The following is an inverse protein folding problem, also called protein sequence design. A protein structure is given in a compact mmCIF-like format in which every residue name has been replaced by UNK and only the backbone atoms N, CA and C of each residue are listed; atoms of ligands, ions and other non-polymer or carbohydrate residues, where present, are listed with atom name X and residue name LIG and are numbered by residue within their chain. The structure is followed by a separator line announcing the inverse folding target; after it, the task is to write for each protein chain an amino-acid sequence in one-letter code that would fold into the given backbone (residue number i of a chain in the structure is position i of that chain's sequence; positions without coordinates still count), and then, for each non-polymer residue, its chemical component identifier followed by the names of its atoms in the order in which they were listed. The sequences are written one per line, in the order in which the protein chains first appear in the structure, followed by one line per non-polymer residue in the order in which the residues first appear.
data_IF_972561008127
#
_entry.id   IF_972561008127
#
_cell.length_a   1.000
_cell.length_b   1.000
_cell.length_c   1.000
_cell.angle_alpha   90.00
_cell.angle_beta   90.00
_cell.angle_gamma   90.00
#
_symmetry.space_group_name_H-M   'P 1'
#
loop_
_entity.id
_entity.type
_entity.pdbx_description
1 polymer ?
#
# COMPACT_ATOMS: atom_id res chain seq x y z
N UNK A 1 -16.93 14.20 51.55
CA UNK A 1 -18.33 14.21 50.55
C UNK A 1 -17.27 13.27 49.18
N UNK A 2 -18.55 12.75 48.87
CA UNK A 2 -19.05 11.16 47.67
C UNK A 2 -18.50 11.69 46.12
N UNK A 3 -17.63 11.46 45.75
CA UNK A 3 -17.23 12.24 44.06
C UNK A 3 -18.27 11.44 43.45
N UNK A 4 -19.05 12.16 42.56
CA UNK A 4 -19.97 12.23 41.66
C UNK A 4 -19.09 10.76 40.51
N UNK A 5 -19.52 10.08 40.26
CA UNK A 5 -19.11 9.02 38.88
C UNK A 5 -19.83 9.59 37.86
N UNK A 6 -18.79 10.06 36.65
CA UNK A 6 -19.30 10.99 35.18
C UNK A 6 -19.83 9.64 34.58
N UNK A 7 -21.20 10.02 34.32
CA UNK A 7 -22.25 8.57 33.55
C UNK A 7 -21.15 7.96 32.38
N UNK A 8 -20.33 6.83 32.34
CA UNK A 8 -19.74 5.97 31.04
C UNK A 8 -20.90 6.06 29.81
N UNK A 9 -20.61 6.88 28.81
CA UNK A 9 -21.18 7.26 28.06
C UNK A 9 -22.12 6.10 27.32
N UNK A 10 -23.31 6.01 26.75
CA UNK A 10 -23.56 4.33 26.41
C UNK A 10 -22.61 3.93 25.18
N UNK A 11 -22.39 2.88 25.41
CA UNK A 11 -21.05 1.73 24.26
C UNK A 11 -22.79 1.65 23.33
N UNK A 12 -22.44 2.61 22.17
CA UNK A 12 -23.64 2.09 21.12
C UNK A 12 -23.79 0.80 20.73
N UNK A 13 -24.91 0.36 21.02
CA UNK A 13 -25.56 -0.83 20.20
C UNK A 13 -26.15 -0.19 18.57
N UNK A 14 -25.52 0.18 18.03
CA UNK A 14 -25.69 0.15 16.46
C UNK A 14 -26.68 -0.89 16.22
N UNK A 15 -27.85 -0.82 15.62
CA UNK A 15 -28.81 -2.24 15.15
C UNK A 15 -28.02 -2.75 13.78
N UNK A 16 -27.60 -3.82 13.81
CA UNK A 16 -26.93 -4.72 12.96
C UNK A 16 -27.97 -4.29 11.39
N UNK A 17 -28.90 -3.74 11.29
CA UNK A 17 -29.58 -3.47 10.43
C UNK A 17 -29.08 -1.49 9.75
N UNK A 18 -28.81 -0.93 10.52
CA UNK A 18 -28.47 0.14 10.64
C UNK A 18 -27.12 -0.05 10.21
N UNK A 19 -26.34 -0.17 10.67
CA UNK A 19 -24.77 -0.49 10.69
C UNK A 19 -24.92 -1.41 9.07
N UNK A 20 -25.37 -2.12 8.91
CA UNK A 20 -25.89 -2.96 7.33
C UNK A 20 -25.84 -1.79 6.37
N UNK A 21 -26.53 -1.04 6.32
CA UNK A 21 -27.33 -0.21 5.72
C UNK A 21 -25.79 1.44 5.07
N UNK A 22 -25.96 1.50 6.19
CA UNK A 22 -24.28 2.43 6.34
C UNK A 22 -23.26 2.14 5.51
N UNK A 23 -23.14 0.85 5.85
CA UNK A 23 -21.68 0.20 5.13
C UNK A 23 -22.42 0.04 3.69
N UNK A 24 -23.35 -0.31 3.27
CA UNK A 24 -23.95 -0.55 1.84
C UNK A 24 -23.99 0.95 0.72
N UNK A 25 -24.32 1.81 1.76
CA UNK A 25 -24.62 3.19 1.40
C UNK A 25 -23.13 3.42 0.98
N UNK A 26 -22.24 3.27 1.84
CA UNK A 26 -20.89 3.94 1.56
C UNK A 26 -19.94 2.96 0.64
N UNK A 27 -20.39 1.75 0.33
CA UNK A 27 -19.84 0.78 -0.68
C UNK A 27 -20.51 1.66 -2.27
N UNK A 28 -21.91 1.99 -2.40
CA UNK A 28 -22.17 2.52 -3.48
C UNK A 28 -22.17 3.78 -3.74
N UNK A 29 -21.52 4.50 -2.56
CA UNK A 29 -20.85 6.01 -2.98
C UNK A 29 -19.17 5.76 -3.20
N UNK A 30 -18.38 4.37 -2.34
CA UNK A 30 -17.00 4.20 -3.18
C UNK A 30 -17.32 4.18 -4.48
N UNK A 31 -18.29 3.21 -4.75
CA UNK A 31 -18.75 2.56 -6.55
C UNK A 31 -18.44 4.05 -7.49
N UNK A 32 -19.22 4.77 -7.25
CA UNK A 32 -19.78 5.91 -7.85
C UNK A 32 -18.37 6.72 -8.20
N UNK A 33 -17.88 7.40 -6.92
CA UNK A 33 -16.52 8.18 -6.91
C UNK A 33 -15.30 7.28 -7.73
N UNK A 34 -15.65 6.22 -7.20
CA UNK A 34 -14.56 5.18 -8.66
C UNK A 34 -14.69 5.17 -10.07
N UNK A 35 -16.29 5.51 -10.40
CA UNK A 35 -16.60 5.78 -11.71
C UNK A 35 -16.67 7.36 -12.03
N UNK A 36 -17.03 8.42 -11.09
CA UNK A 36 -16.94 9.75 -11.40
C UNK A 36 -15.90 10.47 -10.63
N UNK A 37 -15.07 11.28 -11.30
CA UNK A 37 -14.15 12.36 -10.64
C UNK A 37 -14.85 13.03 -9.58
N UNK A 38 -16.16 12.86 -8.60
CA UNK A 38 -16.70 12.98 -7.80
C UNK A 38 -15.54 12.95 -6.43
N UNK A 39 -16.23 13.78 -5.19
CA UNK A 39 -15.49 14.17 -4.18
C UNK A 39 -15.19 13.26 -2.91
N UNK A 40 -14.22 12.36 -2.99
CA UNK A 40 -13.84 10.94 -1.96
C UNK A 40 -14.53 11.04 -0.78
N UNK A 41 -15.18 9.49 -0.10
CA UNK A 41 -16.21 9.97 0.30
C UNK A 41 -14.67 9.42 2.06
N UNK A 42 -13.74 9.53 2.17
CA UNK A 42 -12.52 9.23 2.23
C UNK A 42 -12.80 9.24 4.02
N UNK A 43 -13.62 10.32 4.32
CA UNK A 43 -13.54 10.88 5.81
C UNK A 43 -15.23 10.22 6.51
N UNK A 44 -16.39 8.99 5.76
CA UNK A 44 -16.75 8.71 5.81
C UNK A 44 -16.31 7.14 6.10
N UNK A 45 -15.54 6.90 5.09
CA UNK A 45 -14.83 5.39 5.18
C UNK A 45 -13.81 4.78 6.81
N UNK A 46 -13.36 6.69 6.87
CA UNK A 46 -12.65 5.90 8.11
C UNK A 46 -13.37 5.88 9.50
N UNK A 47 -14.50 6.73 9.27
CA UNK A 47 -15.02 6.81 10.56
C UNK A 47 -16.15 5.89 10.78
N UNK A 48 -16.14 4.96 9.17
CA UNK A 48 -17.20 3.57 9.60
C UNK A 48 -16.20 2.45 9.66
N UNK A 49 -15.34 2.09 9.45
CA UNK A 49 -13.91 1.45 10.32
C UNK A 49 -13.91 1.52 11.47
N UNK A 50 -13.67 3.00 12.14
CA UNK A 50 -13.40 2.89 13.49
C UNK A 50 -14.98 2.73 14.03
N UNK A 51 -15.95 2.42 13.87
CA UNK A 51 -17.13 2.40 14.25
C UNK A 51 -17.56 0.67 14.40
N UNK A 52 -16.79 0.31 13.04
CA UNK A 52 -17.02 -1.52 12.67
C UNK A 52 -15.89 -1.96 13.64
N UNK A 53 -14.87 -1.37 14.45
CA UNK A 53 -14.07 -2.11 15.53
C UNK A 53 -14.66 -1.69 16.63
N UNK A 54 -15.28 -0.65 17.15
CA UNK A 54 -16.16 -0.40 18.74
C UNK A 54 -17.25 -1.45 18.88
N UNK A 55 -17.82 -2.22 17.61
CA UNK A 55 -19.01 -2.88 17.75
C UNK A 55 -18.26 -4.30 17.37
N UNK A 56 -17.19 -4.52 17.12
CA UNK A 56 -16.54 -6.16 16.97
C UNK A 56 -16.05 -5.99 18.96
N UNK A 57 -15.11 -4.82 19.12
CA UNK A 57 -14.81 -5.33 20.61
C UNK A 57 -16.12 -5.33 21.11
N UNK A 58 -17.25 -4.70 21.14
CA UNK A 58 -18.36 -5.28 22.08
C UNK A 58 -18.94 -6.62 21.82
N UNK A 59 -19.06 -7.24 20.65
CA UNK A 59 -19.36 -8.63 20.32
C UNK A 59 -18.52 -9.64 20.89
N UNK A 60 -17.07 -8.69 20.78
CA UNK A 60 -15.58 -9.99 21.91
C UNK A 60 -15.95 -9.96 23.44
N UNK A 61 -16.58 -9.01 24.13
CA UNK A 61 -17.16 -8.94 25.14
C UNK A 61 -18.12 -9.77 25.54
N UNK A 62 -19.27 -9.88 24.58
CA UNK A 62 -20.62 -10.50 24.54
C UNK A 62 -20.08 -11.87 24.79
N UNK A 63 -18.96 -12.46 23.58
CA UNK A 63 -18.75 -13.56 23.75
C UNK A 63 -17.83 -14.26 24.96
N UNK A 64 -17.54 -13.27 25.20
CA UNK A 64 -16.85 -13.86 26.53
C UNK A 64 -17.66 -13.62 27.88
N UNK A 65 -18.42 -12.49 27.88
CA UNK A 65 -19.99 -13.00 29.16
C UNK A 65 -20.47 -14.62 28.85
N UNK A 66 -21.01 -14.55 27.55
CA UNK A 66 -22.08 -15.85 27.41
C UNK A 66 -21.07 -17.23 27.30
N UNK A 67 -19.54 -17.35 27.17
CA UNK A 67 -19.05 -18.24 27.25
C UNK A 67 -18.43 -18.77 29.09
N UNK A 68 -18.91 -17.68 29.95
CA UNK A 68 -18.22 -17.67 30.66
C UNK A 68 -17.60 -17.85 31.92
N UNK A 69 -16.48 -16.55 30.09
CA UNK A 69 -15.27 -16.40 30.61
C UNK A 69 -14.35 -15.22 30.89
N UNK A 70 -15.27 -14.44 31.46
CA UNK A 70 -15.23 -12.86 32.08
C UNK A 70 -14.56 -13.04 33.37
N UNK A 71 -14.99 -13.44 34.41
CA UNK A 71 -14.43 -14.15 35.60
C UNK A 71 -12.89 -14.41 35.58
N UNK A 72 -12.33 -15.42 34.73
CA UNK A 72 -11.20 -15.80 34.19
C UNK A 72 -10.40 -14.57 33.44
N UNK A 73 -10.77 -13.92 32.76
CA UNK A 73 -10.20 -12.87 32.82
C UNK A 73 -10.04 -11.74 33.69
N UNK A 74 -10.43 -11.70 34.44
CA UNK A 74 -10.16 -10.65 35.57
C UNK A 74 -9.51 -11.32 36.31
N UNK A 75 -9.70 -12.49 36.87
CA UNK A 75 -8.68 -12.95 37.60
C UNK A 75 -7.20 -12.78 36.71
N UNK A 76 -7.16 -13.69 35.70
CA UNK A 76 -5.80 -13.22 35.24
C UNK A 76 -5.43 -11.42 35.17
N UNK A 77 -5.96 -10.70 34.82
CA UNK A 77 -5.66 -9.40 35.01
C UNK A 77 -5.60 -8.51 36.44
N UNK A 78 -5.79 -9.34 37.00
CA UNK A 78 -5.03 -9.39 38.79
C UNK A 78 -4.00 -9.41 39.25
N UNK A 79 -3.42 -11.13 38.43
CA UNK A 79 -2.57 -11.88 38.38
C UNK A 79 -1.66 -10.97 37.73
N UNK A 80 -2.12 -10.42 36.53
CA UNK A 80 -0.80 -9.87 35.77
C UNK A 80 -0.56 -8.26 36.65
N UNK A 81 -1.36 -7.49 37.16
CA UNK A 81 -1.10 -6.13 38.52
C UNK A 81 -0.35 -6.89 39.29
N UNK A 82 -0.65 -8.15 39.97
CA UNK A 82 0.29 -8.53 41.03
C UNK A 82 1.75 -9.04 40.58
N UNK A 83 1.89 -9.72 39.54
CA UNK A 83 2.97 -10.00 39.13
C UNK A 83 4.12 -8.45 38.58
N UNK A 84 3.33 -7.39 38.13
CA UNK A 84 4.23 -6.15 37.82
C UNK A 84 4.76 -5.52 39.10
N UNK A 85 3.68 -5.91 40.31
CA UNK A 85 3.93 -4.93 41.80
C UNK A 85 5.45 -5.89 42.83
N UNK A 86 5.50 -6.87 42.01
CA UNK A 86 6.57 -8.00 43.38
C UNK A 86 7.77 -8.23 42.67
N UNK A 87 8.26 -7.95 41.68
CA UNK A 87 9.61 -8.03 40.56
C UNK A 87 10.38 -9.38 40.66
N UNK A 88 8.84 -10.49 40.88
CA UNK A 88 9.22 -11.87 40.87
C UNK A 88 9.23 -12.67 39.67
N UNK A 89 10.85 -12.75 39.34
CA UNK A 89 11.30 -12.56 37.97
C UNK A 89 10.70 -14.55 37.71
N UNK A 90 9.91 -15.44 38.61
CA UNK A 90 9.24 -16.61 38.26
C UNK A 90 7.98 -16.36 37.77
N UNK A 91 7.53 -15.24 37.79
CA UNK A 91 5.89 -15.03 37.19
C UNK A 91 5.94 -15.23 35.76
N UNK A 92 7.18 -14.83 35.25
CA UNK A 92 6.58 -14.35 33.48
C UNK A 92 6.19 -15.53 32.75
N UNK A 93 7.09 -16.59 32.82
CA UNK A 93 6.26 -17.88 32.18
C UNK A 93 5.13 -18.61 32.09
N UNK A 94 4.91 -18.76 33.48
CA UNK A 94 4.03 -19.57 34.23
C UNK A 94 2.43 -18.64 33.60
N UNK A 95 2.90 -17.08 34.00
CA UNK A 95 1.67 -15.90 33.30
C UNK A 95 1.39 -16.31 32.15
N UNK A 96 2.35 -15.69 31.24
CA UNK A 96 2.23 -16.45 29.77
C UNK A 96 1.64 -17.78 29.05
N UNK A 97 2.14 -18.36 29.36
CA UNK A 97 1.40 -19.79 29.75
C UNK A 97 -0.27 -19.81 29.78
N UNK A 98 -0.40 -19.21 30.99
CA UNK A 98 -1.95 -19.06 31.48
C UNK A 98 -2.96 -17.79 30.62
N UNK A 99 -1.63 -16.51 29.96
CA UNK A 99 -2.46 -15.91 28.90
C UNK A 99 -2.80 -16.61 27.90
N UNK A 100 -1.90 -17.50 27.01
CA UNK A 100 -1.56 -18.20 25.92
C UNK A 100 -2.70 -19.04 25.82
N UNK A 101 -2.95 -20.18 27.06
CA UNK A 101 -4.00 -20.81 27.20
C UNK A 101 -5.89 -20.82 27.58
N UNK A 102 -5.71 -19.49 27.87
CA UNK A 102 -7.01 -18.73 27.96
C UNK A 102 -7.25 -18.06 26.69
N UNK A 103 -6.02 -17.52 26.05
CA UNK A 103 -6.43 -17.28 24.72
C UNK A 103 -6.82 -18.51 23.37
N UNK A 104 -6.51 -19.59 24.16
CA UNK A 104 -6.58 -20.62 23.15
C UNK A 104 -8.09 -21.12 23.48
N UNK A 105 -8.25 -21.26 24.55
CA UNK A 105 -9.71 -21.53 25.23
C UNK A 105 -10.81 -20.77 24.37
N UNK A 106 -10.29 -19.61 24.65
CA UNK A 106 -11.56 -18.50 24.02
C UNK A 106 -11.12 -18.63 22.70
N UNK A 107 -10.51 -18.81 21.24
CA UNK A 107 -10.32 -18.54 20.66
C UNK A 107 -10.78 -20.39 20.24
N UNK A 108 -10.89 -20.96 20.68
CA UNK A 108 -11.37 -22.37 20.25
C UNK A 108 -12.89 -22.59 20.77
N UNK A 109 -13.68 -21.35 21.39
CA UNK A 109 -14.88 -21.82 22.36
C UNK A 109 -15.80 -20.37 21.38
N UNK A 110 -15.21 -19.40 21.02
CA UNK A 110 -15.79 -18.47 20.36
C UNK A 110 -16.85 -18.94 19.68
N UNK A 111 -16.92 -20.08 18.74
CA UNK A 111 -17.59 -20.13 17.60
C UNK A 111 -18.92 -20.49 18.26
N UNK A 112 -18.85 -20.81 19.66
CA UNK A 112 -19.87 -22.02 20.36
C UNK A 112 -20.94 -20.46 20.85
N UNK A 113 -20.86 -19.09 21.15
CA UNK A 113 -21.10 -18.15 21.16
C UNK A 113 -21.90 -18.06 20.34
N UNK A 114 -23.29 -17.39 21.53
CA UNK A 114 -24.44 -16.84 20.45
C UNK A 114 -24.60 -15.83 19.75
N UNK A 115 -23.40 -14.99 19.65
CA UNK A 115 -23.40 -13.70 18.94
C UNK A 115 -22.35 -13.97 17.83
N UNK A 116 -21.75 -15.22 17.97
CA UNK A 116 -20.41 -15.47 16.79
C UNK A 116 -20.80 -14.87 15.57
N UNK A 117 -21.98 -15.33 15.02
CA UNK A 117 -22.31 -15.44 13.57
C UNK A 117 -22.92 -13.62 13.24
N UNK A 118 -22.54 -12.94 14.15
CA UNK A 118 -22.54 -11.34 14.48
C UNK A 118 -21.59 -10.86 14.23
N UNK A 119 -20.40 -11.63 15.44
CA UNK A 119 -19.14 -10.71 15.38
C UNK A 119 -18.46 -11.16 14.03
N UNK A 120 -19.10 -12.34 13.21
CA UNK A 120 -18.21 -12.63 12.15
C UNK A 120 -19.16 -12.44 10.62
N UNK A 121 -19.99 -11.95 10.77
CA UNK A 121 -20.70 -10.69 9.87
C UNK A 121 -19.96 -9.37 10.11
N UNK A 122 -19.72 -9.02 10.98
CA UNK A 122 -19.10 -7.31 11.57
C UNK A 122 -17.46 -7.28 11.11
N UNK A 123 -16.84 -8.45 11.22
CA UNK A 123 -15.64 -9.11 10.98
C UNK A 123 -14.88 -8.84 9.72
N UNK A 124 -16.44 -9.51 8.66
CA UNK A 124 -16.07 -9.72 7.33
C UNK A 124 -16.51 -8.13 6.64
N UNK A 125 -17.34 -7.77 6.97
CA UNK A 125 -17.40 -6.28 6.87
C UNK A 125 -15.95 -5.11 7.06
N UNK A 126 -15.74 -5.08 8.51
CA UNK A 126 -14.73 -4.36 8.07
C UNK A 126 -13.61 -4.79 7.56
N UNK A 127 -13.09 -6.23 7.35
CA UNK A 127 -12.38 -6.69 5.76
C UNK A 127 -12.47 -6.26 4.81
N UNK A 128 -13.52 -5.81 3.89
CA UNK A 128 -13.98 -5.58 2.82
C UNK A 128 -13.95 -4.15 2.90
N UNK A 129 -14.71 -3.21 3.76
CA UNK A 129 -13.98 -1.81 3.88
C UNK A 129 -12.49 -0.97 4.37
N UNK A 130 -11.93 -2.49 5.09
CA UNK A 130 -10.84 -1.97 4.86
C UNK A 130 -9.74 -1.96 3.51
N UNK A 131 -10.02 -3.25 2.81
CA UNK A 131 -9.59 -3.64 1.23
C UNK A 131 -10.17 -1.93 0.26
N UNK A 132 -11.33 -1.96 0.48
CA UNK A 132 -11.52 -0.74 -0.04
C UNK A 132 -10.81 0.87 0.41
N UNK A 133 -10.33 0.49 1.63
CA UNK A 133 -9.43 1.81 1.86
C UNK A 133 -8.22 1.77 1.36
N UNK A 134 -7.89 0.90 1.34
CA UNK A 134 -6.32 0.61 0.60
C UNK A 134 -6.15 0.50 -0.84
N UNK A 135 -7.36 0.43 -1.49
CA UNK A 135 -8.15 0.41 -3.50
C UNK A 135 -7.29 1.96 -3.34
N UNK A 136 -8.88 2.55 -2.23
CA UNK A 136 -8.80 4.05 -3.10
C UNK A 136 -7.18 4.75 -2.25
N UNK A 137 -6.47 4.70 -1.47
CA UNK A 137 -5.08 5.19 -1.27
C UNK A 137 -4.72 5.50 -2.02
N UNK A 138 -4.38 3.95 -3.05
CA UNK A 138 -3.87 3.90 -3.95
C UNK A 138 -4.30 4.04 -5.65
N UNK A 139 -5.38 4.67 -5.82
CA UNK A 139 -5.84 5.25 -6.72
C UNK A 139 -5.45 7.04 -6.45
N UNK A 140 -5.64 7.30 -5.33
CA UNK A 140 -5.17 8.67 -5.13
C UNK A 140 -3.88 9.14 -5.20
N UNK A 141 -2.91 8.23 -4.75
CA UNK A 141 -1.30 8.04 -4.91
C UNK A 141 -1.32 8.13 -6.79
N UNK A 142 -2.26 7.36 -7.90
CA UNK A 142 -1.67 7.64 -9.11
C UNK A 142 -2.39 8.79 -9.65
N UNK A 143 -3.44 8.79 -9.19
CA UNK A 143 -3.90 10.09 -9.70
C UNK A 143 -2.97 11.65 -9.39
N UNK A 144 -2.44 11.51 -8.13
CA UNK A 144 -1.39 12.78 -7.64
C UNK A 144 -0.26 12.60 -8.59
N UNK A 145 0.35 11.55 -9.16
CA UNK A 145 1.37 10.76 -9.46
C UNK A 145 1.25 11.56 -11.18
N UNK A 146 0.16 11.44 -11.63
CA UNK A 146 0.04 11.92 -13.02
C UNK A 146 -0.67 13.40 -12.81
N UNK A 147 -0.88 13.99 -11.87
CA UNK A 147 -0.88 15.65 -11.85
C UNK A 147 0.39 16.31 -11.79
N UNK A 148 1.21 15.60 -10.64
CA UNK A 148 2.66 15.66 -10.60
C UNK A 148 3.21 15.99 -11.96
N UNK A 149 3.05 14.55 -12.85
CA UNK A 149 4.08 14.70 -13.88
C UNK A 149 3.57 15.80 -14.98
N UNK A 150 1.96 15.67 -15.27
CA UNK A 150 1.33 16.81 -15.74
C UNK A 150 2.10 18.40 -15.76
N UNK A 151 1.86 18.61 -14.24
CA UNK A 151 2.58 19.90 -13.92
C UNK A 151 4.11 19.97 -14.72
N UNK A 152 4.92 18.75 -14.52
CA UNK A 152 6.17 18.43 -14.63
C UNK A 152 6.66 18.92 -16.41
N UNK A 153 5.21 18.70 -16.70
CA UNK A 153 5.53 18.43 -18.64
C UNK A 153 4.78 19.64 -19.16
N UNK A 154 4.17 20.89 -18.22
CA UNK A 154 3.61 21.99 -18.44
C UNK A 154 5.04 22.85 -18.22
N UNK A 155 5.36 23.18 -17.19
CA UNK A 155 7.07 23.42 -16.40
C UNK A 155 8.01 23.19 -17.68
N UNK A 156 8.11 22.25 -18.23
CA UNK A 156 9.04 22.09 -19.15
C UNK A 156 8.82 22.38 -20.61
N UNK A 157 7.45 22.31 -21.05
CA UNK A 157 7.33 23.02 -22.00
C UNK A 157 7.66 24.41 -21.83
N UNK A 158 7.31 24.95 -20.98
CA UNK A 158 7.40 26.60 -20.46
C UNK A 158 8.53 27.36 -20.68
N UNK A 159 9.38 26.16 -20.39
CA UNK A 159 11.11 27.20 -20.56
C UNK A 159 11.38 27.67 -21.77
N UNK A 160 11.93 28.76 -21.48
CA UNK A 160 12.28 29.64 -22.76
C UNK A 160 12.88 29.30 -23.90
N UNK A 161 13.97 27.95 -23.70
CA UNK A 161 14.90 27.39 -24.62
C UNK A 161 14.42 26.29 -24.69
N UNK A 162 13.55 25.45 -24.73
CA UNK A 162 12.15 24.39 -25.44
C UNK A 162 11.63 25.31 -26.16
N UNK A 163 10.56 26.14 -25.71
CA UNK A 163 9.91 26.88 -26.81
C UNK A 163 10.66 27.82 -27.91
N UNK A 164 11.83 28.51 -27.69
CA UNK A 164 12.58 28.74 -28.83
C UNK A 164 12.82 27.80 -29.46
N UNK A 165 13.11 26.20 -29.32
CA UNK A 165 13.72 25.49 -30.22
C UNK A 165 12.64 24.86 -31.03
N UNK A 166 11.39 25.04 -30.20
CA UNK A 166 9.95 24.53 -31.15
C UNK A 166 9.62 25.92 -31.94
N UNK A 167 10.12 26.78 -31.66
CA UNK A 167 9.40 28.14 -32.56
C UNK A 167 10.39 28.58 -33.76
N UNK A 168 11.65 28.31 -33.78
CA UNK A 168 12.40 27.83 -35.00
C UNK A 168 12.21 26.86 -35.77
N UNK A 169 12.37 25.51 -35.07
CA UNK A 169 11.74 24.55 -36.04
C UNK A 169 9.96 24.98 -37.03
N UNK A 170 9.26 25.07 -36.15
CA UNK A 170 8.14 25.47 -36.67
C UNK A 170 8.13 27.10 -37.78
N UNK A 171 9.21 27.69 -37.65
CA UNK A 171 9.56 28.45 -38.60
C UNK A 171 10.08 28.16 -39.78
N UNK A 172 10.78 27.04 -39.62
CA UNK A 172 11.99 26.60 -40.49
C UNK A 172 10.31 25.80 -41.81
N UNK A 173 9.74 24.50 -40.81
CA UNK A 173 8.80 24.45 -41.59
C UNK A 173 8.23 25.24 -42.63
N UNK A 174 7.63 26.46 -41.67
CA UNK A 174 6.75 27.13 -42.51
C UNK A 174 7.51 27.80 -43.96
N UNK A 175 8.75 28.62 -43.50
CA UNK A 175 9.18 29.02 -44.91
C UNK A 175 9.71 28.07 -45.67
N UNK A 176 9.54 26.63 -45.65
CA UNK A 176 9.82 25.83 -46.39
C UNK A 176 9.15 25.61 -47.64
N UNK A 177 7.87 26.31 -47.55
CA UNK A 177 6.68 26.00 -47.96
C UNK A 177 6.25 25.03 -48.32
N UNK A 178 6.28 23.84 -47.57
CA UNK A 178 6.06 22.41 -48.31
C UNK A 178 5.35 21.87 -47.67
N UNK A 179 3.58 21.59 -48.22
CA UNK A 179 2.45 21.29 -47.55
C UNK A 179 2.14 20.09 -46.50
N UNK A 180 3.47 18.75 -47.00
CA UNK A 180 3.78 17.67 -46.49
C UNK A 180 5.21 17.75 -46.12
N UNK A 181 5.03 17.48 -44.62
CA UNK A 181 6.85 17.19 -44.18
C UNK A 181 7.70 16.26 -44.72
N UNK A 182 6.81 14.90 -45.42
CA UNK A 182 7.25 13.62 -45.96
C UNK A 182 7.98 14.31 -47.09
N UNK A 183 7.71 14.73 -47.75
CA UNK A 183 8.34 15.70 -49.11
C UNK A 183 9.86 16.57 -49.02
N UNK A 184 10.27 16.57 -47.49
CA UNK A 184 11.84 16.95 -47.36
C UNK A 184 12.32 16.18 -46.13
N UNK A 185 12.88 15.21 -46.61
CA UNK A 185 13.88 13.91 -45.81
C UNK A 185 14.32 15.09 -44.55
N UNK A 186 15.11 16.43 -45.11
CA UNK A 186 15.67 17.05 -43.88
C UNK A 186 14.90 17.69 -42.77
N UNK A 187 13.76 17.81 -43.09
CA UNK A 187 12.78 18.92 -42.29
C UNK A 187 12.45 17.14 -41.53
N UNK A 188 11.71 16.13 -42.01
CA UNK A 188 11.51 15.26 -41.26
C UNK A 188 12.93 14.90 -40.27
N UNK A 189 13.99 14.92 -40.26
CA UNK A 189 15.25 14.53 -39.85
C UNK A 189 15.36 15.38 -38.58
N UNK A 190 14.86 16.73 -39.17
CA UNK A 190 15.09 17.59 -37.87
C UNK A 190 14.11 17.68 -36.67
N UNK A 191 13.17 17.27 -37.03
CA UNK A 191 11.94 16.79 -36.80
C UNK A 191 12.02 15.96 -35.95
N UNK A 192 12.53 14.58 -36.10
CA UNK A 192 12.87 13.41 -35.18
C UNK A 192 14.21 13.90 -34.16
N UNK A 193 15.03 14.52 -34.65
CA UNK A 193 15.69 15.05 -33.56
C UNK A 193 15.64 15.53 -32.61
N UNK A 194 14.84 16.40 -32.91
CA UNK A 194 14.23 18.03 -31.64
C UNK A 194 13.41 16.82 -31.18
N UNK A 195 12.16 15.86 -31.74
CA UNK A 195 11.74 15.26 -30.54
C UNK A 195 12.53 14.18 -29.92
N UNK A 196 13.68 13.66 -30.15
CA UNK A 196 14.46 13.13 -29.32
C UNK A 196 15.13 13.70 -28.33
N UNK A 197 15.53 15.08 -28.90
CA UNK A 197 16.37 15.69 -27.61
C UNK A 197 15.39 16.18 -26.31
N UNK A 198 14.07 16.67 -26.94
CA UNK A 198 13.13 16.79 -25.77
C UNK A 198 12.37 15.71 -25.35
N UNK A 199 12.67 15.00 -25.66
CA UNK A 199 12.25 13.08 -25.19
C UNK A 199 13.27 13.39 -23.92
N UNK A 200 15.04 12.95 -24.04
CA UNK A 200 15.55 12.85 -23.36
C UNK A 200 15.66 14.01 -22.50
N UNK A 201 15.78 15.17 -22.74
CA UNK A 201 15.83 16.15 -21.61
C UNK A 201 14.46 15.87 -20.54
N UNK A 202 13.59 15.90 -21.12
CA UNK A 202 12.26 15.13 -20.43
C UNK A 202 12.22 14.39 -19.45
N UNK A 203 12.94 13.28 -19.77
CA UNK A 203 13.46 11.71 -18.86
C UNK A 203 14.63 12.48 -17.91
N UNK A 204 15.02 13.13 -18.29
CA UNK A 204 16.18 13.63 -17.42
C UNK A 204 15.63 14.33 -16.03
N UNK A 205 14.36 15.43 -16.25
CA UNK A 205 13.34 16.21 -15.42
C UNK A 205 12.97 14.88 -14.53
N UNK A 206 12.38 13.58 -15.09
CA UNK A 206 11.04 13.23 -14.20
C UNK A 206 12.63 12.64 -13.80
N UNK A 207 13.24 12.09 -13.80
CA UNK A 207 14.55 10.92 -13.36
C UNK A 207 15.24 11.83 -11.98
N UNK A 208 14.92 13.11 -12.18
CA UNK A 208 15.43 14.27 -11.00
C UNK A 208 14.60 14.06 -9.88
N UNK A 209 13.31 13.80 -10.01
CA UNK A 209 12.23 13.44 -9.27
C UNK A 209 12.16 11.98 -8.67
N UNK A 210 13.04 11.15 -9.35
CA UNK A 210 12.88 9.58 -8.57
C UNK A 210 11.71 9.03 -9.69
N UNK A 211 11.34 9.36 -11.00
CA UNK A 211 10.41 8.94 -11.78
C UNK A 211 11.20 8.35 -13.02
N UNK A 212 11.37 6.77 -13.02
CA UNK A 212 12.20 6.57 -14.12
C UNK A 212 11.42 6.19 -15.42
N UNK A 213 11.43 6.37 -16.57
CA UNK A 213 10.67 6.21 -18.26
C UNK A 213 10.97 4.85 -18.24
N UNK A 214 9.97 3.59 -18.33
CA UNK A 214 10.55 2.18 -18.83
C UNK A 214 9.96 2.51 -20.19
N UNK A 215 10.26 1.60 -20.76
CA UNK A 215 9.97 0.80 -22.37
C UNK A 215 8.45 0.16 -21.52
N UNK A 216 7.06 0.61 -22.54
CA UNK A 216 6.03 0.07 -22.10
C UNK A 216 6.26 -1.78 -22.73
N UNK A 217 7.32 -2.72 -22.86
CA UNK A 217 7.87 -3.66 -23.08
C UNK A 217 7.18 -4.77 -22.06
N UNK A 218 6.06 -5.53 -22.80
CA UNK A 218 5.41 -6.09 -21.58
C UNK A 218 6.16 -7.38 -20.77
N UNK A 219 7.97 -7.26 -21.42
CA UNK A 219 8.63 -8.39 -20.80
C UNK A 219 9.50 -7.42 -19.41
N UNK A 220 9.84 -6.34 -19.63
CA UNK A 220 10.52 -4.92 -18.71
C UNK A 220 9.46 -4.83 -17.88
N UNK A 221 8.25 -4.93 -17.98
CA UNK A 221 6.86 -4.97 -16.91
C UNK A 221 6.67 -6.32 -16.39
N UNK A 222 6.63 -7.24 -16.78
CA UNK A 222 7.02 -8.73 -15.73
C UNK A 222 8.27 -8.92 -14.90
N UNK A 223 9.20 -8.52 -15.09
CA UNK A 223 10.67 -8.11 -15.00
C UNK A 223 10.60 -7.36 -13.25
N UNK A 224 9.73 -5.90 -13.98
CA UNK A 224 9.81 -4.99 -12.39
C UNK A 224 8.50 -5.97 -11.70
N UNK A 225 7.49 -6.01 -11.91
CA UNK A 225 6.48 -6.81 -11.06
C UNK A 225 7.31 -8.04 -10.28
N UNK A 226 7.68 -9.05 -11.18
CA UNK A 226 8.73 -9.97 -10.53
C UNK A 226 10.01 -9.57 -9.14
N UNK A 227 10.35 -8.51 -9.66
CA UNK A 227 11.07 -7.90 -8.63
C UNK A 227 10.29 -7.01 -7.57
N UNK A 228 8.89 -6.60 -7.76
CA UNK A 228 8.33 -5.94 -6.53
C UNK A 228 7.68 -7.26 -5.53
N UNK A 229 7.65 -8.07 -6.33
CA UNK A 229 7.21 -9.48 -5.55
C UNK A 229 8.39 -10.29 -4.45
N UNK A 230 9.57 -10.18 -5.32
CA UNK A 230 11.06 -10.46 -4.73
C UNK A 230 10.91 -8.97 -2.85
N UNK A 231 10.92 -8.01 -3.03
CA UNK A 231 10.49 -6.82 -2.35
C UNK A 231 9.80 -7.75 -1.53
N UNK A 232 8.96 -7.79 -1.68
CA UNK A 232 7.50 -7.81 -0.68
C UNK A 232 7.68 -8.96 0.05
N UNK A 233 8.10 -10.04 -0.57
CA UNK A 233 8.77 -11.53 -0.01
C UNK A 233 9.86 -10.89 0.89
N UNK A 234 10.56 -10.28 0.78
CA UNK A 234 12.04 -10.39 1.63
C UNK A 234 11.79 -9.15 2.87
N UNK A 235 10.68 -8.43 2.41
CA UNK A 235 9.71 -7.99 3.82
C UNK A 235 9.14 -8.50 4.30
N UNK A 236 8.41 -9.85 4.14
CA UNK A 236 7.84 -10.29 4.46
C UNK A 236 8.27 -11.60 5.72
N UNK A 237 9.18 -11.62 4.92
CA UNK A 237 10.46 -12.76 5.64
C UNK A 237 10.85 -12.12 7.25
N UNK A 238 11.43 -10.90 6.75
CA UNK A 238 12.01 -9.89 7.74
C UNK A 238 11.11 -10.02 8.98
N UNK A 239 9.48 -9.59 8.84
CA UNK A 239 8.38 -9.43 9.57
C UNK A 239 8.15 -10.74 10.34
N UNK A 240 8.40 -11.61 9.62
CA UNK A 240 7.78 -13.12 10.23
C UNK A 240 9.12 -14.12 10.59
N UNK A 241 9.85 -13.16 10.63
CA UNK A 241 11.36 -13.82 10.74
C UNK A 241 11.48 -13.87 12.52
N UNK A 242 11.73 -15.18 12.68
CA UNK A 242 11.94 -15.69 14.32
C UNK A 242 12.68 -14.67 15.26
N UNK A 243 13.99 -14.19 14.52
CA UNK A 243 14.71 -13.46 15.54
C UNK A 243 13.75 -12.08 16.12
N UNK A 244 13.20 -11.19 14.83
CA UNK A 244 12.70 -10.04 14.86
C UNK A 244 11.61 -10.11 16.56
N UNK A 245 10.95 -11.17 16.06
CA UNK A 245 9.56 -11.58 16.72
C UNK A 245 10.04 -11.73 18.33
N UNK A 246 11.34 -12.47 18.71
CA UNK A 246 11.73 -12.84 19.64
C UNK A 246 11.87 -11.53 20.04
N UNK A 247 12.91 -10.72 19.68
CA UNK A 247 13.82 -9.38 20.44
C UNK A 247 12.09 -8.21 20.30
N UNK A 248 11.08 -8.31 19.68
CA UNK A 248 10.07 -7.58 19.61
C UNK A 248 8.70 -8.15 21.37
N UNK A 249 9.37 -9.45 21.45
CA UNK A 249 8.64 -9.73 22.32
C UNK A 249 9.47 -9.98 23.88
N UNK A 250 10.68 -9.81 24.05
CA UNK A 250 11.71 -9.32 24.86
C UNK A 250 11.49 -7.62 25.07
N UNK A 251 11.48 -6.87 23.85
CA UNK A 251 11.15 -5.41 24.72
C UNK A 251 10.28 -5.07 24.77
N UNK A 252 8.86 -6.14 24.46
CA UNK A 252 7.62 -6.11 25.22
C UNK A 252 7.49 -6.35 26.45
N UNK A 253 8.19 -7.82 27.10
CA UNK A 253 8.27 -7.76 28.51
C UNK A 253 9.10 -7.06 29.32
N UNK A 254 10.21 -6.09 28.47
CA UNK A 254 11.17 -5.23 29.59
C UNK A 254 10.37 -3.85 29.73
N UNK A 255 9.44 -3.90 28.64
CA UNK A 255 8.63 -2.49 28.56
C UNK A 255 7.86 -2.51 30.10
N UNK A 256 7.00 -3.72 29.91
CA UNK A 256 5.99 -4.07 30.90
C UNK A 256 6.74 -4.43 32.43
N UNK A 257 7.61 -4.12 32.53
CA UNK A 257 8.63 -4.61 33.86
C UNK A 257 9.17 -3.46 34.35
N UNK A 258 9.09 -2.88 33.33
CA UNK A 258 9.51 -1.19 33.64
C UNK A 258 8.64 -0.33 33.92
N UNK A 259 7.67 -0.18 33.84
CA UNK A 259 6.06 0.44 34.52
C UNK A 259 6.29 2.01 33.79
N UNK A 260 5.65 2.63 34.80
CA UNK A 260 5.71 4.13 34.26
C UNK A 260 6.73 4.79 34.60
N UNK A 261 7.86 4.26 35.57
CA UNK A 261 8.68 4.90 35.96
C UNK A 261 10.24 3.86 36.25
N UNK A 262 10.97 3.62 34.76
CA UNK A 262 11.83 2.72 34.30
C UNK A 262 13.36 3.43 35.57
N UNK A 263 13.78 2.44 36.16
CA UNK A 263 14.79 2.34 36.36
C UNK A 263 15.84 2.40 35.44
N UNK A 264 17.30 3.18 35.48
CA UNK A 264 17.91 2.97 34.53
C UNK A 264 18.52 2.04 33.61
N UNK A 265 18.75 0.82 34.36
CA UNK A 265 18.86 -0.51 34.01
C UNK A 265 17.70 -1.12 33.26
N UNK A 266 16.78 -0.98 33.81
CA UNK A 266 15.64 -1.00 32.52
C UNK A 266 15.29 -0.31 31.44
N UNK A 267 15.51 1.41 31.50
CA UNK A 267 16.00 2.53 30.63
C UNK A 267 17.21 1.89 29.49
N UNK A 268 18.65 1.09 30.15
CA UNK A 268 19.15 1.44 29.47
C UNK A 268 19.09 -0.26 28.59
N UNK A 269 18.27 -1.10 28.65
CA UNK A 269 18.01 -2.33 28.53
C UNK A 269 17.05 -2.17 27.03
N UNK A 270 16.08 -1.38 27.31
CA UNK A 270 15.14 -1.09 26.37
C UNK A 270 15.55 -0.58 25.32
N UNK A 271 16.80 0.54 25.17
CA UNK A 271 17.45 1.46 24.48
C UNK A 271 18.15 0.89 23.53
N UNK A 272 18.65 -0.56 24.32
CA UNK A 272 19.60 -1.76 23.60
C UNK A 272 18.74 -2.44 22.72
N UNK A 273 17.55 -3.03 23.48
CA UNK A 273 16.58 -4.09 22.25
C UNK A 273 15.96 -3.15 21.34
N UNK A 274 15.54 -1.68 21.44
CA UNK A 274 15.43 -0.80 20.50
C UNK A 274 16.37 -0.56 19.50
N UNK A 275 17.46 -0.88 19.79
CA UNK A 275 18.28 -0.34 18.96
C UNK A 275 18.60 -1.66 18.00
N UNK A 276 18.74 -2.79 18.44
CA UNK A 276 18.75 -3.85 18.12
C UNK A 276 17.42 -4.44 17.37
N UNK A 277 16.69 -4.17 17.28
CA UNK A 277 15.31 -4.61 16.34
C UNK A 277 15.44 -3.41 15.09
N UNK A 278 15.88 -2.17 15.44
CA UNK A 278 15.92 -0.93 14.50
C UNK A 278 17.29 -1.23 13.13
N UNK A 279 18.37 -2.16 14.43
CA UNK A 279 19.31 -2.73 13.09
C UNK A 279 18.95 -3.36 12.58
N UNK A 280 18.93 -4.54 12.84
CA UNK A 280 18.30 -5.86 12.51
C UNK A 280 17.05 -5.54 11.21
N UNK A 281 16.34 -4.85 11.16
CA UNK A 281 15.62 -3.89 10.14
C UNK A 281 16.31 -3.46 9.26
N UNK A 282 17.26 -2.72 9.62
CA UNK A 282 18.40 -1.62 8.84
C UNK A 282 18.94 -2.78 7.90
N UNK A 283 19.45 -3.59 8.52
CA UNK A 283 20.60 -4.64 7.91
C UNK A 283 19.75 -5.22 6.82
N UNK A 284 18.75 -6.14 7.21
CA UNK A 284 17.68 -6.55 6.17
C UNK A 284 16.91 -6.18 5.04
N UNK A 285 16.77 -4.67 5.36
CA UNK A 285 16.06 -3.91 4.31
C UNK A 285 17.59 -2.81 3.14
N UNK A 286 18.62 -2.83 4.13
CA UNK A 286 19.45 -2.43 3.40
C UNK A 286 21.04 -3.99 2.80
N UNK A 287 19.74 -4.91 2.34
CA UNK A 287 20.06 -6.10 1.68
C UNK A 287 20.85 -5.87 0.83
N UNK A 288 22.39 -6.20 0.39
CA UNK A 288 23.14 -5.55 -0.82
C UNK A 288 22.81 -6.14 -1.89
N UNK A 289 21.91 -7.18 -2.13
CA UNK A 289 21.62 -8.17 -3.14
C UNK A 289 20.72 -7.61 -3.69
N UNK A 290 19.38 -7.16 -2.73
CA UNK A 290 18.33 -6.68 -3.53
C UNK A 290 18.69 -5.21 -4.28
N UNK A 291 19.69 -4.30 -3.64
CA UNK A 291 20.71 -3.50 -4.51
C UNK A 291 21.19 -3.55 -5.60
N UNK A 292 21.91 -4.13 -5.79
CA UNK A 292 22.63 -5.07 -6.40
C UNK A 292 21.38 -5.35 -7.70
N UNK A 293 20.58 -6.14 -7.29
CA UNK A 293 19.51 -6.67 -8.45
C UNK A 293 18.82 -5.36 -8.80
N UNK A 294 18.20 -4.22 -8.11
CA UNK A 294 17.86 -3.02 -8.65
C UNK A 294 18.43 -2.37 -9.72
N UNK A 295 19.80 -2.29 -9.20
CA UNK A 295 20.56 -1.82 -10.15
C UNK A 295 20.89 -2.91 -11.35
N UNK A 296 21.28 -3.93 -11.36
CA UNK A 296 21.23 -4.65 -12.79
C UNK A 296 20.11 -4.72 -13.53
N UNK A 297 18.61 -4.66 -12.50
CA UNK A 297 17.40 -4.99 -13.35
C UNK A 297 17.63 -3.51 -13.98
N UNK A 298 17.87 -2.11 -13.82
CA UNK A 298 17.57 -0.84 -13.73
C UNK A 298 18.62 -0.92 -15.42
N UNK A 299 19.79 -1.48 -15.05
CA UNK A 299 20.61 -1.48 -16.23
C UNK A 299 20.00 -2.61 -17.71
N UNK A 300 19.68 -3.73 -17.28
CA UNK A 300 18.91 -4.32 -18.13
C UNK A 300 17.89 -3.88 -19.06
N UNK A 301 17.18 -3.16 -18.24
CA UNK A 301 15.91 -2.31 -18.64
C UNK A 301 16.73 -1.08 -19.36
N UNK A 302 17.79 -0.68 -19.21
CA UNK A 302 18.21 0.07 -19.91
C UNK A 302 18.76 -0.11 -21.42
N UNK A 303 19.42 -1.46 -20.99
CA UNK A 303 20.03 -2.08 -22.73
C UNK A 303 19.10 -2.48 -23.29
N UNK A 304 17.54 -3.36 -23.14
CA UNK A 304 16.72 -3.49 -24.14
C UNK A 304 16.02 -2.32 -24.77
N UNK A 305 16.54 -1.14 -24.41
CA UNK A 305 16.10 -0.15 -25.04
C UNK A 305 17.37 0.98 -25.85
N UNK A 306 18.74 -0.11 -25.89
CA UNK A 306 19.41 0.52 -27.28
C UNK A 306 18.68 0.03 -28.30
N UNK A 307 18.25 1.32 -29.55
CA UNK A 307 18.30 0.85 -30.76
C UNK A 307 19.15 -0.39 -31.23
N UNK A 308 19.24 -0.79 -31.74
CA UNK A 308 20.36 -2.54 -32.53
C UNK A 308 20.35 -1.49 -33.80
N UNK A 309 21.77 -0.70 -33.30
CA UNK A 309 22.36 -0.07 -34.42
C UNK A 309 23.57 -1.10 -35.02
N UNK A 310 22.96 -2.52 -36.30
CA UNK A 310 23.74 -2.88 -36.79
C UNK A 310 23.30 -4.28 -37.33
N UNK A 311 21.91 -3.89 -38.45
CA UNK A 311 22.09 -5.28 -39.33
C UNK A 311 21.84 -4.63 -40.60
N UNK A 312 22.76 -4.49 -41.05
CA UNK A 312 22.69 -4.35 -42.87
C UNK A 312 21.92 -5.09 -43.56
N UNK A 313 20.67 -4.84 -44.15
CA UNK A 313 20.43 -5.36 -45.67
C UNK A 313 19.57 -6.85 -45.45
N UNK A 314 18.71 -6.53 -46.12
CA UNK A 314 17.79 -7.02 -47.05
C UNK A 314 16.67 -6.28 -47.43
N UNK A 315 16.58 -5.81 -48.82
CA UNK A 315 15.31 -5.36 -49.51
C UNK A 315 14.77 -6.50 -49.42
N UNK A 316 13.09 -6.44 -49.43
CA UNK A 316 12.27 -7.34 -49.92
C UNK A 316 10.96 -6.61 -49.79
N UNK A 317 10.44 -6.25 -50.61
CA UNK A 317 9.30 -5.79 -51.67
C UNK A 317 7.92 -6.01 -50.49
N UNK A 318 7.10 -5.08 -50.74
CA UNK A 318 5.21 -4.89 -50.87
C UNK A 318 4.62 -5.80 -50.14
N UNK A 319 3.55 -5.69 -49.14
CA UNK A 319 2.13 -5.69 -49.76
C UNK A 319 1.70 -4.88 -48.55
N UNK A 320 0.94 -3.99 -49.06
CA UNK A 320 -0.75 -3.20 -48.23
C UNK A 320 -1.63 -4.22 -48.50
N UNK A 321 -2.08 -4.30 -47.06
CA UNK A 321 -3.42 -4.48 -47.10
C UNK A 321 -4.19 -4.78 -45.79
N UNK A 322 -4.85 -3.53 -45.27
CA UNK A 322 -6.08 -3.46 -44.18
C UNK A 322 -5.96 -3.88 -42.67
N UNK A 323 -5.89 -2.60 -41.97
CA UNK A 323 -7.01 -2.58 -41.51
C UNK A 323 -7.45 -3.86 -40.19
N UNK A 324 -6.95 -3.95 -38.95
CA UNK A 324 -8.69 -3.55 -37.99
C UNK A 324 -8.02 -3.53 -36.54
N UNK A 325 -8.54 -2.27 -36.12
CA UNK A 325 -9.06 -2.14 -34.54
C UNK A 325 -10.29 -3.12 -33.86
N UNK A 326 -9.81 -4.03 -33.03
CA UNK A 326 -11.43 -4.82 -32.37
C UNK A 326 -11.50 -4.38 -31.24
N UNK A 327 -12.79 -3.50 -31.44
CA UNK A 327 -13.30 -3.01 -29.85
C UNK A 327 -14.62 -4.17 -29.96
N UNK A 328 -14.44 -5.06 -29.30
CA UNK A 328 -15.61 -5.75 -28.56
C UNK A 328 -16.50 -5.21 -27.33
N UNK A 329 -17.74 -5.13 -28.21
CA UNK A 329 -18.73 -5.03 -27.44
C UNK A 329 -20.25 -5.69 -27.54
N UNK A 330 -20.42 -6.38 -26.35
CA UNK A 330 -21.64 -6.95 -26.00
C UNK A 330 -22.16 -8.30 -26.40
N UNK A 331 -22.13 -8.74 -25.29
CA UNK A 331 -22.84 -10.13 -25.21
C UNK A 331 -24.13 -9.84 -24.80
N UNK A 332 -24.97 -9.81 -25.74
CA UNK A 332 -26.64 -10.17 -25.25
C UNK A 332 -27.58 -11.26 -25.91
N UNK A 333 -28.15 -11.93 -25.66
CA UNK A 333 -29.55 -12.77 -26.23
C UNK A 333 -29.00 -14.24 -26.47
N UNK A 334 -29.00 -15.51 -26.04
CA UNK A 334 -30.30 -15.83 -25.54
C UNK A 334 -30.67 -16.64 -26.63
N UNK A 335 -30.81 -18.38 -26.37
CA UNK A 335 -31.44 -19.02 -27.09
C UNK A 335 -31.81 -20.22 -26.15
N UNK A 336 -32.96 -20.06 -26.21
CA UNK A 336 -34.30 -21.42 -25.30
C UNK A 336 -34.19 -22.06 -24.22
#
# INVERSE_FOLDING_TARGET
MKKKDKPIVPISNTSESELRDEVEKLKTQILEASKSSAEHPGTGLKEMIEKLKREIDYEYDEAAKALGMKDKILMLREEVAKARNHNDQLAHPALKEKIDHLKDEFDKNLPSAPNYPNLKYKLGMLKELSRASNLTKKSTKIDELKLDMNKRFSEFMDRPDVKQKIETLKAEIANSGVSNIDSKPELKEKVSQLSGELESEFKAVLNAVGLQVVPSDSEALAKINAFDEQVNMTIDDVVNSTYLKERIELLKTEVEKAGNTPDEDSKSKILALQAEIKQAITEAISFPELKEKYERLAAEILETTKPSVGSDGSLGEENTEDSQVNVNQEANRSFV
#
